data_IF_144767121044
#
_entry.id   IF_144767121044
#
_cell.length_a   1.000
_cell.length_b   1.000
_cell.length_c   1.000
_cell.angle_alpha   90.00
_cell.angle_beta   90.00
_cell.angle_gamma   90.00
#
_symmetry.space_group_name_H-M   'P 1'
#
loop_
_entity.id
_entity.type
_entity.pdbx_description
1 polymer ?
#
# COMPACT_ATOMS: atom_id res chain seq x y z
N UNK A 1 -11.62 4.03 10.33
CA UNK A 1 -12.03 4.12 8.69
C UNK A 1 -11.45 4.52 8.24
N UNK A 2 -11.62 4.28 7.17
CA UNK A 2 -10.74 4.91 5.59
C UNK A 2 -11.36 4.97 4.72
N UNK A 3 -10.88 6.35 4.16
CA UNK A 3 -11.51 7.03 2.87
C UNK A 3 -10.39 6.84 1.82
N UNK A 4 -11.55 6.76 1.09
CA UNK A 4 -10.52 6.61 -0.68
C UNK A 4 -11.11 7.48 -1.00
N UNK A 5 -10.24 8.37 -1.87
CA UNK A 5 -10.60 9.58 -2.53
C UNK A 5 -10.17 10.03 -3.70
N UNK A 6 -10.74 10.13 -4.78
CA UNK A 6 -10.14 10.72 -6.27
C UNK A 6 -10.67 12.15 -6.22
N UNK A 7 -9.70 12.84 -5.79
CA UNK A 7 -9.73 14.44 -5.73
C UNK A 7 -8.52 14.78 -7.13
N UNK A 8 -9.09 16.19 -7.73
CA UNK A 8 -8.02 16.33 -8.69
C UNK A 8 -8.19 15.35 -9.53
N UNK A 9 -8.63 14.35 -9.95
CA UNK A 9 -8.62 12.75 -10.67
C UNK A 9 -7.12 12.42 -9.85
N UNK A 10 -6.47 12.04 -8.81
CA UNK A 10 -5.95 11.70 -8.55
C UNK A 10 -6.00 10.48 -6.91
N UNK A 11 -5.92 9.37 -7.36
CA UNK A 11 -6.06 8.12 -5.97
C UNK A 11 -5.54 8.55 -5.22
N UNK A 12 -6.27 8.70 -3.68
CA UNK A 12 -5.48 9.43 -2.58
C UNK A 12 -6.81 8.51 -1.64
N UNK A 13 -5.80 8.44 -0.47
CA UNK A 13 -6.33 7.77 0.24
C UNK A 13 -6.40 8.65 2.08
N UNK A 14 -7.23 8.86 3.02
CA UNK A 14 -6.64 9.06 4.38
C UNK A 14 -7.04 7.91 5.23
N UNK A 15 -6.56 7.98 7.07
CA UNK A 15 -7.47 6.80 7.46
C UNK A 15 -7.60 7.95 8.99
N UNK A 16 -8.58 7.43 9.45
CA UNK A 16 -9.34 7.76 10.93
C UNK A 16 -8.95 6.50 11.77
N UNK A 17 -8.48 7.03 13.33
CA UNK A 17 -8.34 5.94 14.26
C UNK A 17 -9.07 6.75 15.59
N UNK A 18 -10.17 6.18 15.70
CA UNK A 18 -10.78 6.77 17.30
C UNK A 18 -11.23 7.99 16.94
N UNK A 19 -11.40 8.52 15.58
CA UNK A 19 -12.10 9.72 15.52
C UNK A 19 -10.86 10.79 15.07
N UNK A 20 -9.91 10.68 15.35
CA UNK A 20 -8.37 11.18 15.14
C UNK A 20 -8.03 10.79 13.55
N UNK A 21 -7.16 11.77 13.00
CA UNK A 21 -6.83 11.84 11.50
C UNK A 21 -5.30 11.26 11.75
N UNK A 22 -5.00 9.95 11.26
CA UNK A 22 -3.55 9.35 11.69
C UNK A 22 -2.79 9.26 9.96
N UNK A 23 -3.46 8.85 9.06
CA UNK A 23 -2.62 9.39 7.57
C UNK A 23 -3.63 10.32 6.95
N UNK A 24 -2.78 11.50 6.99
CA UNK A 24 -3.21 12.35 6.13
C UNK A 24 -3.47 12.01 4.67
N UNK A 25 -3.77 12.73 3.58
CA UNK A 25 -4.33 12.57 2.43
C UNK A 25 -2.64 11.98 1.18
N UNK A 26 -3.01 10.90 1.41
CA UNK A 26 -1.58 9.82 0.49
C UNK A 26 -1.94 9.66 -0.73
N UNK A 27 -0.98 9.32 -1.90
CA UNK A 27 -1.24 9.61 -3.07
C UNK A 27 -0.86 7.82 -3.13
N UNK A 28 -1.64 7.19 -4.23
CA UNK A 28 -1.34 5.64 -4.60
C UNK A 28 -1.44 5.70 -6.41
N UNK A 29 0.11 5.05 -7.00
CA UNK A 29 0.32 5.46 -8.17
C UNK A 29 1.73 4.76 -8.42
N UNK A 30 1.56 4.45 -9.87
CA UNK A 30 3.10 3.83 -10.41
C UNK A 30 3.60 4.50 -11.71
N UNK A 31 4.76 4.50 -11.39
CA UNK A 31 5.35 5.19 -12.97
C UNK A 31 5.87 3.97 -13.68
N UNK A 32 5.79 3.99 -14.98
CA UNK A 32 6.67 2.93 -15.90
C UNK A 32 7.97 3.27 -16.57
N UNK A 33 8.47 2.46 -17.01
CA UNK A 33 9.76 2.42 -17.75
C UNK A 33 9.49 2.96 -19.09
N UNK A 34 8.53 2.79 -20.01
CA UNK A 34 8.06 2.80 -20.77
C UNK A 34 6.85 2.97 -21.37
N UNK A 35 5.89 3.01 -20.66
CA UNK A 35 4.72 3.73 -20.81
C UNK A 35 4.20 4.93 -19.52
N UNK A 36 3.45 5.71 -20.21
CA UNK A 36 2.25 7.20 -19.46
C UNK A 36 2.39 6.19 -17.64
N UNK A 37 2.47 7.56 -16.86
CA UNK A 37 2.21 6.93 -15.67
C UNK A 37 0.53 6.48 -15.18
N UNK A 38 0.76 6.16 -13.90
CA UNK A 38 -0.84 5.86 -13.80
C UNK A 38 -1.25 6.33 -12.24
N UNK A 39 -0.71 7.38 -11.84
CA UNK A 39 -0.64 8.13 -10.67
C UNK A 39 -1.96 9.23 -10.79
N UNK A 40 -2.58 9.71 -11.68
CA UNK A 40 -2.94 10.81 -12.13
C UNK A 40 -4.30 10.43 -12.74
N UNK A 41 -5.11 11.05 -13.29
CA UNK A 41 -5.91 11.34 -14.53
C UNK A 41 -7.08 10.53 -14.21
N UNK A 42 -7.53 10.07 -13.18
CA UNK A 42 -8.65 8.97 -13.09
C UNK A 42 -9.77 9.19 -12.52
N UNK A 43 -10.95 8.18 -12.68
CA UNK A 43 -12.58 8.39 -12.88
C UNK A 43 -12.72 7.22 -12.02
N UNK A 44 -13.47 6.73 -11.17
CA UNK A 44 -14.10 5.79 -10.42
C UNK A 44 -15.27 5.27 -11.61
N UNK A 45 -14.89 3.66 -11.61
CA UNK A 45 -15.82 3.69 -12.79
C UNK A 45 -16.74 2.92 -11.86
N UNK A 46 -16.30 2.14 -10.26
CA UNK A 46 -17.01 1.39 -9.77
C UNK A 46 -16.39 0.92 -8.13
N UNK A 47 -17.38 1.12 -7.56
CA UNK A 47 -17.31 0.91 -5.75
C UNK A 47 -17.91 -0.52 -5.63
N UNK A 48 -17.39 -1.28 -4.60
CA UNK A 48 -17.81 -2.74 -4.34
C UNK A 48 -17.45 -2.85 -2.94
N UNK A 49 -18.36 -3.06 -1.74
CA UNK A 49 -18.51 -3.50 -0.34
C UNK A 49 -18.19 -4.77 -0.21
N UNK A 50 -17.40 -5.70 0.65
CA UNK A 50 -17.98 -6.32 1.32
C UNK A 50 -17.62 -6.86 2.75
N UNK A 51 -18.29 -7.91 3.64
CA UNK A 51 -17.18 -8.25 4.80
C UNK A 51 -17.04 -9.72 5.10
N UNK A 52 -15.87 -9.94 5.69
CA UNK A 52 -15.44 -11.20 6.05
C UNK A 52 -15.50 -11.34 7.33
N UNK A 53 -16.06 -12.28 7.40
CA UNK A 53 -15.64 -13.26 9.33
C UNK A 53 -15.72 -14.33 9.05
N UNK A 54 -14.25 -15.20 9.26
CA UNK A 54 -13.57 -16.58 8.99
C UNK A 54 -12.64 -16.97 9.88
N UNK A 55 -12.35 -17.82 10.13
CA UNK A 55 -11.52 -18.32 10.93
C UNK A 55 -10.52 -19.68 10.29
N UNK A 56 -9.45 -20.03 10.35
CA UNK A 56 -8.57 -20.91 9.57
C UNK A 56 -7.60 -20.99 10.51
N UNK A 57 -6.99 -22.29 10.47
CA UNK A 57 -5.99 -23.02 11.46
C UNK A 57 -4.94 -23.28 10.75
N UNK A 58 -3.60 -22.24 11.27
CA UNK A 58 -2.36 -22.67 10.86
C UNK A 58 -1.65 -23.96 10.84
N UNK A 59 -0.71 -23.94 9.99
CA UNK A 59 -0.34 -25.40 9.94
C UNK A 59 0.83 -25.49 11.01
N UNK A 60 1.55 -24.21 10.92
CA UNK A 60 2.52 -23.91 12.66
C UNK A 60 2.38 -21.92 13.15
N UNK A 61 2.31 -21.62 14.01
CA UNK A 61 2.23 -20.34 14.24
C UNK A 61 2.05 -19.80 15.81
N UNK A 62 1.56 -19.02 16.47
CA UNK A 62 1.41 -18.45 17.44
C UNK A 62 0.31 -18.76 18.16
N UNK A 63 -0.84 -18.81 17.24
CA UNK A 63 -1.98 -19.36 17.62
C UNK A 63 -2.53 -20.76 17.17
N UNK A 64 -3.27 -21.37 17.64
CA UNK A 64 -4.10 -22.60 17.08
C UNK A 64 -4.86 -22.32 15.97
N UNK A 65 -5.85 -21.21 16.24
CA UNK A 65 -6.92 -20.55 15.18
C UNK A 65 -6.60 -18.95 14.89
N UNK A 66 -6.79 -18.71 13.90
CA UNK A 66 -6.53 -16.96 13.51
C UNK A 66 -8.36 -16.25 12.96
N UNK A 67 -8.81 -15.77 13.44
CA UNK A 67 -9.60 -15.15 12.80
C UNK A 67 -9.30 -14.10 12.02
N UNK A 68 -9.94 -13.88 10.70
CA UNK A 68 -9.74 -13.25 9.99
C UNK A 68 -11.31 -12.12 9.27
N UNK A 69 -11.17 -11.02 9.90
CA UNK A 69 -12.38 -10.38 10.04
C UNK A 69 -12.24 -9.00 10.36
N UNK A 70 -12.71 -8.44 8.75
CA UNK A 70 -12.35 -6.89 8.07
C UNK A 70 -13.65 -6.62 6.77
N UNK A 71 -13.91 -5.50 6.85
CA UNK A 71 -14.45 -4.92 5.38
C UNK A 71 -13.62 -4.53 4.64
N UNK A 72 -14.02 -4.68 3.25
CA UNK A 72 -13.27 -4.44 2.29
C UNK A 72 -14.11 -3.41 1.37
N UNK A 73 -12.98 -2.11 0.80
CA UNK A 73 -13.69 -1.61 -0.22
C UNK A 73 -12.74 -2.04 -1.12
N UNK A 74 -13.45 -2.21 -2.36
CA UNK A 74 -12.94 -2.16 -3.91
C UNK A 74 -13.15 -0.76 -4.94
N UNK A 75 -12.04 -0.14 -4.83
CA UNK A 75 -12.78 0.93 -6.17
C UNK A 75 -12.05 0.52 -7.35
N UNK A 76 -12.53 0.80 -8.58
CA UNK A 76 -12.07 0.49 -9.50
C UNK A 76 -11.78 1.65 -10.39
N UNK A 77 -10.99 1.96 -10.51
CA UNK A 77 -10.46 3.27 -11.56
C UNK A 77 -10.02 2.74 -13.16
N UNK A 78 -10.53 4.02 -13.63
CA UNK A 78 -10.05 4.20 -15.38
C UNK A 78 -9.42 5.06 -15.78
N UNK A 79 -8.25 5.21 -15.97
CA UNK A 79 -7.58 6.35 -16.92
C UNK A 79 -8.33 7.29 -18.28
N UNK A 80 -8.30 8.41 -17.70
CA UNK A 80 -8.95 9.45 -18.65
C UNK A 80 -8.24 9.54 -19.92
N UNK A 81 -7.17 8.83 -20.49
CA UNK A 81 -5.82 9.27 -21.79
C UNK A 81 -6.40 8.29 -22.42
N UNK A 82 -6.43 8.18 -23.88
CA UNK A 82 -6.87 7.42 -24.99
C UNK A 82 -6.60 6.21 -24.22
N UNK A 83 -5.69 5.45 -23.76
CA UNK A 83 -5.66 4.47 -23.15
C UNK A 83 -6.42 3.73 -22.64
N UNK A 84 -7.13 4.33 -21.67
CA UNK A 84 -8.33 3.83 -20.65
C UNK A 84 -7.95 2.77 -19.79
N UNK A 85 -5.93 2.65 -19.35
CA UNK A 85 -5.99 1.63 -18.45
C UNK A 85 -6.92 1.62 -16.94
N UNK A 86 -7.16 0.56 -16.69
CA UNK A 86 -7.79 0.06 -15.34
C UNK A 86 -6.68 -0.38 -14.26
N UNK A 87 -7.12 0.28 -12.84
CA UNK A 87 -6.74 -0.53 -11.52
C UNK A 87 -7.73 -0.46 -10.53
N UNK A 88 -7.35 -1.02 -9.96
CA UNK A 88 -8.44 -1.30 -8.93
C UNK A 88 -7.35 -1.06 -7.47
N UNK A 89 -8.19 -0.07 -6.68
CA UNK A 89 -7.43 0.17 -5.61
C UNK A 89 -8.30 -0.96 -4.34
N UNK A 90 -7.69 -1.72 -3.70
CA UNK A 90 -8.37 -2.86 -2.72
C UNK A 90 -8.06 -2.56 -1.07
N UNK A 91 -9.05 -2.05 -0.64
CA UNK A 91 -8.82 -1.59 1.18
C UNK A 91 -9.50 -2.94 2.17
N UNK A 92 -8.83 -3.52 2.88
CA UNK A 92 -9.20 -3.64 4.31
C UNK A 92 -9.57 -3.10 5.13
N UNK A 93 -10.20 -3.11 6.27
CA UNK A 93 -10.31 -2.21 7.34
C UNK A 93 -10.25 -3.42 8.17
N UNK A 94 -9.64 -3.49 9.46
CA UNK A 94 -9.60 -4.84 10.75
C UNK A 94 -9.80 -3.44 11.64
N UNK A 95 -10.37 -4.53 12.86
CA UNK A 95 -10.13 -4.01 13.99
C UNK A 95 -8.95 -3.05 14.69
N UNK A 96 -7.78 -3.79 14.17
CA UNK A 96 -6.92 -3.22 14.64
C UNK A 96 -5.42 -2.90 12.99
N UNK A 97 -6.03 -2.65 12.28
CA UNK A 97 -5.34 -2.28 11.02
C UNK A 97 -5.94 -2.55 10.06
N UNK A 98 -5.19 -1.30 8.78
CA UNK A 98 -6.10 -1.14 7.14
C UNK A 98 -4.60 -2.32 6.85
N UNK A 99 -5.20 -2.63 5.92
CA UNK A 99 -4.13 -3.33 4.41
C UNK A 99 -5.07 -2.90 3.04
N UNK A 100 -4.12 -2.51 2.51
CA UNK A 100 -4.63 -2.07 1.12
C UNK A 100 -3.40 -2.90 0.14
N UNK A 101 -4.08 -3.04 -1.55
CA UNK A 101 -3.46 -3.47 -2.42
C UNK A 101 -3.96 -2.32 -3.90
N UNK A 102 -3.05 -2.19 -4.94
CA UNK A 102 -3.28 -2.05 -6.08
C UNK A 102 -3.43 -3.09 -6.84
N UNK A 103 -4.56 -3.06 -7.86
CA UNK A 103 -4.19 -3.88 -8.73
C UNK A 103 -4.46 -3.78 -10.06
N UNK A 104 -3.43 -3.88 -11.04
CA UNK A 104 -3.23 -4.23 -12.32
C UNK A 104 -4.07 -5.18 -12.94
N UNK A 105 -5.47 -5.11 -13.62
CA UNK A 105 -6.10 -5.92 -14.30
C UNK A 105 -5.74 -6.31 -15.65
N UNK A 106 -5.59 -7.86 -15.52
CA UNK A 106 -5.16 -7.74 -17.09
C UNK A 106 -5.96 -7.11 -18.24
N UNK A 107 -5.33 -6.54 -19.13
CA UNK A 107 -6.27 -5.78 -20.02
C UNK A 107 -5.12 -5.52 -21.17
N UNK A 108 -6.38 -5.42 -22.55
CA UNK A 108 -5.60 -4.88 -24.14
C UNK A 108 -4.45 -3.62 -23.86
N UNK A 109 -4.94 -2.80 -23.14
CA UNK A 109 -3.91 -1.99 -23.01
C UNK A 109 -2.61 -1.60 -22.25
N UNK A 110 -2.52 -2.58 -21.70
CA UNK A 110 -1.31 -2.36 -20.50
C UNK A 110 -1.57 -4.32 -20.24
N UNK A 111 0.06 -4.66 -21.14
CA UNK A 111 0.02 -6.32 -21.08
C UNK A 111 1.23 -6.13 -20.69
N UNK A 112 3.12 -5.83 -21.52
CA UNK A 112 4.14 -5.90 -20.82
C UNK A 112 4.52 -4.37 -20.47
N UNK A 113 4.63 -4.54 -18.79
CA UNK A 113 5.02 -3.11 -18.37
C UNK A 113 6.51 -3.49 -17.27
N UNK A 114 6.83 -2.37 -17.17
CA UNK A 114 8.06 -2.38 -16.11
C UNK A 114 7.79 -1.50 -15.17
N UNK A 115 7.58 -1.67 -13.85
CA UNK A 115 7.23 -0.13 -13.16
C UNK A 115 8.46 0.12 -12.55
N UNK A 116 8.61 1.04 -12.54
CA UNK A 116 10.27 1.68 -12.20
C UNK A 116 9.99 2.60 -11.33
N UNK A 117 8.82 2.80 -10.44
CA UNK A 117 8.59 3.69 -9.30
C UNK A 117 7.01 3.28 -8.55
N UNK A 118 6.72 3.34 -7.33
CA UNK A 118 5.71 3.28 -6.80
C UNK A 118 5.26 4.52 -5.89
N UNK A 119 4.20 5.16 -6.20
CA UNK A 119 3.75 6.63 -5.79
C UNK A 119 3.23 6.75 -4.04
N UNK A 120 3.07 5.18 -3.52
CA UNK A 120 2.54 4.83 -2.52
C UNK A 120 3.20 5.90 -0.99
N UNK A 121 2.43 6.81 -0.58
CA UNK A 121 2.78 7.44 0.13
C UNK A 121 2.21 7.38 1.40
N UNK A 122 2.35 7.47 2.45
CA UNK A 122 2.38 7.40 4.20
C UNK A 122 2.34 8.98 4.78
N UNK A 123 1.43 9.85 4.44
CA UNK A 123 1.91 11.30 5.11
C UNK A 123 1.14 10.89 6.48
N UNK A 124 2.03 10.84 7.48
CA UNK A 124 1.74 11.02 9.13
C UNK A 124 0.70 12.13 9.20
N UNK A 125 0.97 12.42 10.48
CA UNK A 125 -0.08 13.46 10.68
C UNK A 125 0.48 14.82 11.72
N UNK A 126 1.69 14.10 12.39
CA UNK A 126 2.61 14.62 13.34
C UNK A 126 3.84 13.94 13.16
N UNK A 127 4.99 14.49 13.78
CA UNK A 127 6.60 14.02 13.54
C UNK A 127 6.78 12.86 14.76
N UNK A 128 5.91 12.29 14.41
CA UNK A 128 6.11 10.49 15.78
C UNK A 128 7.03 10.33 16.75
N UNK A 129 7.49 9.67 17.39
CA UNK A 129 7.92 9.07 17.82
C UNK A 129 7.77 7.81 17.05
N UNK A 130 9.44 7.19 16.23
CA UNK A 130 9.85 5.97 15.55
C UNK A 130 10.99 5.02 16.48
N UNK A 131 10.48 3.85 15.62
CA UNK A 131 11.91 2.64 15.92
C UNK A 131 11.76 2.43 14.45
N UNK A 132 13.18 2.09 14.09
CA UNK A 132 13.73 2.16 12.72
C UNK A 132 14.93 1.10 12.50
N UNK A 133 15.77 0.81 12.01
CA UNK A 133 16.66 0.35 11.22
C UNK A 133 16.66 0.60 9.59
N UNK A 134 18.31 0.82 9.42
CA UNK A 134 18.34 1.23 8.19
C UNK A 134 17.90 0.62 7.02
N UNK A 135 17.26 1.16 5.95
CA UNK A 135 17.01 0.30 4.22
C UNK A 135 18.14 -0.31 4.16
N UNK A 136 18.77 -1.44 4.45
CA UNK A 136 19.53 -2.00 3.90
C UNK A 136 19.09 -3.17 3.18
N UNK A 137 19.73 -2.99 1.69
CA UNK A 137 19.06 -4.29 0.44
C UNK A 137 19.67 -5.52 0.84
N UNK A 138 20.82 -5.57 1.12
CA UNK A 138 21.84 -7.30 1.85
C UNK A 138 21.43 -7.42 3.64
N UNK A 139 20.83 -7.11 4.27
CA UNK A 139 20.13 -7.23 5.96
C UNK A 139 19.69 -6.22 6.64
N UNK A 140 18.86 -6.82 7.44
CA UNK A 140 17.52 -6.52 8.01
C UNK A 140 18.58 -6.94 9.35
N UNK A 141 19.76 -7.27 9.57
CA UNK A 141 20.34 -7.36 11.00
C UNK A 141 20.81 -6.28 11.44
N UNK A 142 20.54 -5.45 11.96
CA UNK A 142 20.23 -4.10 12.77
C UNK A 142 19.88 -3.73 13.85
N UNK A 143 20.70 -2.96 14.77
CA UNK A 143 19.84 -2.72 16.16
C UNK A 143 19.24 -1.22 15.80
N UNK A 144 17.48 -1.66 16.79
CA UNK A 144 16.96 -0.64 16.33
C UNK A 144 16.71 0.90 17.02
N UNK A 145 17.38 1.84 16.05
CA UNK A 145 17.40 3.60 16.48
C UNK A 145 15.79 3.77 16.85
N UNK A 146 15.87 4.67 17.93
CA UNK A 146 15.06 5.24 18.45
C UNK A 146 14.34 7.00 18.25
N UNK A 147 14.13 7.61 17.24
CA UNK A 147 14.10 9.22 17.04
C UNK A 147 12.65 9.99 16.83
N UNK A 148 12.41 11.28 16.99
CA UNK A 148 11.58 11.25 15.57
C UNK A 148 11.63 11.23 14.46
N UNK A 149 10.30 10.83 13.65
CA UNK A 149 10.32 10.59 12.19
C UNK A 149 10.87 11.45 10.96
N UNK A 150 10.93 12.79 11.44
CA UNK A 150 11.83 13.56 9.96
C UNK A 150 12.59 13.69 10.86
N UNK A 151 13.43 13.29 12.15
CA UNK A 151 14.97 13.00 12.18
C UNK A 151 15.38 11.71 11.65
N UNK A 152 14.94 10.31 11.36
CA UNK A 152 15.16 9.21 11.02
C UNK A 152 15.03 9.17 9.60
N UNK A 153 14.43 10.60 8.65
CA UNK A 153 14.23 10.88 7.59
C UNK A 153 15.23 11.65 6.82
N UNK A 154 16.05 12.37 7.98
CA UNK A 154 17.11 13.11 7.10
C UNK A 154 18.55 12.06 7.03
N UNK A 155 18.61 12.26 5.78
CA UNK A 155 19.60 11.40 5.32
C UNK A 155 20.67 12.62 5.10
N UNK A 156 21.91 12.88 5.22
CA UNK A 156 22.27 13.66 5.70
C UNK A 156 23.56 13.60 3.94
N UNK A 157 23.74 12.49 3.96
CA UNK A 157 24.44 11.72 2.45
C UNK A 157 23.53 10.64 1.39
N UNK A 158 22.80 11.47 0.80
CA UNK A 158 22.01 10.97 -0.25
C UNK A 158 22.77 10.20 -1.74
N UNK A 159 24.09 10.48 -1.73
CA UNK A 159 24.88 9.97 -2.72
C UNK A 159 25.53 8.53 -3.05
N UNK A 160 24.82 7.63 -2.16
CA UNK A 160 25.04 6.46 -2.61
C UNK A 160 23.88 5.56 -2.42
N UNK A 161 22.60 6.49 -2.77
CA UNK A 161 21.83 5.63 -3.35
C UNK A 161 20.90 5.71 -4.70
N UNK A 162 21.58 4.58 -5.06
CA UNK A 162 21.17 4.56 -6.88
C UNK A 162 20.37 3.82 -6.99
N UNK A 163 19.42 4.85 -8.27
CA UNK A 163 18.33 4.17 -8.44
C UNK A 163 18.00 3.34 -9.36
N UNK A 164 17.59 1.55 -8.91
CA UNK A 164 17.81 0.79 -9.56
C UNK A 164 16.58 0.02 -10.14
N UNK A 165 16.72 -0.62 -10.49
CA UNK A 165 15.10 -1.43 -11.19
C UNK A 165 14.58 -2.26 -10.17
N UNK A 166 13.88 -1.96 -9.75
CA UNK A 166 12.78 -2.94 -8.77
C UNK A 166 12.15 -3.91 -9.66
N UNK A 167 12.76 -4.70 -9.53
CA UNK A 167 11.94 -6.52 -9.98
C UNK A 167 11.47 -6.80 -8.85
N UNK A 168 10.42 -6.77 -8.13
CA UNK A 168 10.34 -7.51 -6.58
C UNK A 168 10.04 -9.06 -6.92
N UNK A 169 10.48 -9.67 -6.48
CA UNK A 169 10.70 -11.01 -6.35
C UNK A 169 9.78 -11.45 -4.87
N UNK A 170 8.66 -11.78 -4.82
CA UNK A 170 7.68 -11.78 -3.84
C UNK A 170 6.67 -11.80 -4.28
N UNK A 171 5.21 -12.87 -5.05
CA UNK A 171 4.18 -13.13 -4.45
C UNK A 171 3.87 -14.24 -5.48
N UNK A 172 4.55 -14.75 -6.68
CA UNK A 172 4.54 -15.61 -7.83
C UNK A 172 4.42 -17.45 -7.06
N UNK A 173 4.37 -17.46 -5.55
CA UNK A 173 4.64 -18.70 -4.94
C UNK A 173 3.39 -19.82 -4.95
N UNK A 174 1.90 -18.89 -5.06
CA UNK A 174 0.63 -19.89 -4.45
C UNK A 174 -0.38 -18.90 -5.31
N UNK A 175 -0.65 -18.14 -6.53
CA UNK A 175 -1.20 -17.99 -7.33
C UNK A 175 -1.35 -18.11 -8.85
N UNK A 176 -1.98 -19.57 -9.50
CA UNK A 176 -2.11 -19.56 -11.04
C UNK A 176 -3.49 -18.22 -11.18
N UNK A 177 -3.05 -17.67 -12.20
CA UNK A 177 -3.46 -15.81 -12.33
C UNK A 177 -3.67 -15.14 -11.29
N UNK A 178 -3.80 -13.46 -11.90
CA UNK A 178 -3.52 -12.63 -11.54
C UNK A 178 -2.34 -12.33 -11.00
N UNK A 179 -2.03 -10.97 -11.82
CA UNK A 179 -0.60 -10.15 -11.20
C UNK A 179 -1.33 -9.27 -10.18
N UNK A 180 -0.66 -9.32 -9.09
CA UNK A 180 -0.88 -8.56 -7.55
C UNK A 180 0.54 -7.99 -7.34
N UNK A 181 0.52 -6.41 -7.57
CA UNK A 181 1.97 -5.82 -7.26
C UNK A 181 1.11 -4.49 -6.29
N UNK A 182 2.25 -4.39 -4.91
CA UNK A 182 1.94 -3.46 -4.42
C UNK A 182 1.00 -4.07 -2.70
N UNK A 183 1.49 -3.74 -1.52
CA UNK A 183 0.81 -4.03 -0.17
C UNK A 183 1.52 -3.12 0.51
N UNK A 184 0.57 -1.96 1.10
CA UNK A 184 0.68 -1.17 2.09
C UNK A 184 -0.16 -2.23 3.42
N UNK A 185 0.58 -1.62 4.61
CA UNK A 185 -0.07 -2.47 5.70
C UNK A 185 0.30 -1.72 6.74
N UNK A 186 -1.16 -0.59 7.60
CA UNK A 186 -1.07 -0.24 9.22
C UNK A 186 -1.38 -0.69 9.73
N UNK A 187 -0.73 -1.19 11.06
CA UNK A 187 -1.06 -1.73 12.29
C UNK A 187 -1.01 -1.18 13.55
N UNK A 188 -2.19 -0.89 14.42
CA UNK A 188 -1.67 -0.46 15.76
C UNK A 188 -1.58 -1.16 16.54
N UNK A 189 -1.27 -1.11 17.52
CA UNK A 189 -1.05 -1.55 19.16
C UNK A 189 -1.91 -0.89 20.16
N UNK A 190 -3.29 -1.72 20.61
CA UNK A 190 -3.65 -0.98 21.69
C UNK A 190 -2.42 -1.56 23.25
N UNK A 191 -1.87 0.08 23.51
CA UNK A 191 -1.61 -0.27 24.63
C UNK A 191 -2.42 -1.03 25.92
N UNK A 192 -2.46 -1.57 26.08
CA UNK A 192 -3.60 -2.26 27.41
C UNK A 192 -2.56 -1.77 29.03
N UNK A 193 -2.95 -1.46 29.62
CA UNK A 193 -2.80 -1.47 31.30
C UNK A 193 -4.13 -2.34 31.85
#
# INVERSE_FOLDING_TARGET
MVEVIIQDSIPRYKVFYEGGLIINLSRLGFEFKNAEAMDENFRTIKITHRAIDEQWKPVYGTASLIRNHFNELTASLEGMSSLKREMDLIFRVYDDGIGFRCVLPEQSNLQDFEIIFEETQFRFTDNHAVWWIPADYDSYEHLYSQTLLNEACKLEDVSWIQLMKYMGIWWGGHAHRYGKLGTGALSWRRNEE
#
